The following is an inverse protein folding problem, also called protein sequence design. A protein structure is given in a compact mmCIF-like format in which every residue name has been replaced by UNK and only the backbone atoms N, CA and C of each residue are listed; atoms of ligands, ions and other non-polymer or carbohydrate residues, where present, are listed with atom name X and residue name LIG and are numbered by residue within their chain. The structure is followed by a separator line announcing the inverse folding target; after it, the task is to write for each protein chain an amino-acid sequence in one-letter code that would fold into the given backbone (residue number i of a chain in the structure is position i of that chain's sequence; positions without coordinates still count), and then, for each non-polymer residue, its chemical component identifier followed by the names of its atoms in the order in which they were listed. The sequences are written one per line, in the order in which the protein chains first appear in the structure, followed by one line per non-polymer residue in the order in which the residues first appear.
data_IF_851884382211
#
_entry.id   IF_851884382211
#
_cell.length_a   1.000
_cell.length_b   1.000
_cell.length_c   1.000
_cell.angle_alpha   90.00
_cell.angle_beta   90.00
_cell.angle_gamma   90.00
#
_symmetry.space_group_name_H-M   'P 1'
#
loop_
_entity.id
_entity.type
_entity.pdbx_description
1 polymer ?
#
# COMPACT_ATOMS: atom_id res chain seq x y z
N UNK A 1 11.32 15.98 13.59
CA UNK A 1 10.55 14.83 12.85
C UNK A 1 11.70 13.54 12.35
N UNK A 2 12.34 12.83 13.76
CA UNK A 2 13.10 12.08 13.28
C UNK A 2 13.33 11.25 11.90
N UNK A 3 14.04 10.38 11.29
CA UNK A 3 14.29 9.54 10.35
C UNK A 3 13.04 8.68 10.79
N UNK A 4 12.74 7.54 11.63
CA UNK A 4 11.94 6.75 11.97
C UNK A 4 10.90 7.12 12.06
N UNK A 5 10.17 8.57 12.54
CA UNK A 5 8.85 9.30 12.29
C UNK A 5 9.06 9.36 10.91
N UNK A 6 9.47 9.85 10.14
CA UNK A 6 8.86 9.96 8.48
C UNK A 6 8.75 9.21 8.17
N UNK A 7 9.79 8.20 8.22
CA UNK A 7 9.61 6.57 7.68
C UNK A 7 8.05 6.16 8.02
N UNK A 8 7.80 6.02 8.90
CA UNK A 8 5.78 5.77 9.48
C UNK A 8 5.29 6.61 8.67
N UNK A 9 4.86 7.75 8.83
CA UNK A 9 4.16 8.62 8.16
C UNK A 9 4.23 7.67 6.49
N UNK A 10 5.38 7.87 6.03
CA UNK A 10 5.35 7.29 4.55
C UNK A 10 5.24 6.33 3.71
N UNK A 11 5.12 5.31 5.37
CA UNK A 11 4.99 3.92 4.84
C UNK A 11 3.18 4.07 4.98
N UNK A 12 2.86 4.35 5.93
CA UNK A 12 1.24 3.95 5.98
C UNK A 12 0.60 4.59 5.05
N UNK A 13 0.94 5.99 4.44
CA UNK A 13 0.31 6.70 2.86
C UNK A 13 1.04 6.01 1.68
N UNK A 14 1.70 5.29 1.32
CA UNK A 14 1.94 4.03 0.43
C UNK A 14 0.96 3.23 0.69
N UNK A 15 0.78 2.69 1.97
CA UNK A 15 0.05 1.00 1.92
C UNK A 15 -1.62 1.99 1.54
N UNK A 16 -2.01 3.19 1.76
CA UNK A 16 -3.41 3.53 1.37
C UNK A 16 -3.46 3.76 0.24
N UNK A 17 -2.47 4.57 -0.53
CA UNK A 17 -2.63 4.68 -1.83
C UNK A 17 -2.23 3.31 -2.65
N UNK A 18 -1.60 2.47 -2.34
CA UNK A 18 -1.77 1.30 -3.11
C UNK A 18 -3.32 0.11 -3.17
N UNK A 19 -4.02 0.70 -2.12
CA UNK A 19 -5.49 0.50 -1.49
C UNK A 19 -6.18 1.05 -2.73
N UNK A 20 -5.80 2.79 -3.13
CA UNK A 20 -6.50 2.58 -4.28
C UNK A 20 -6.29 2.28 -5.20
N UNK A 21 -5.02 2.31 -5.75
CA UNK A 21 -4.62 1.45 -6.85
C UNK A 21 -5.30 -0.02 -7.46
N UNK A 22 -5.00 -0.67 -5.91
CA UNK A 22 -5.83 -1.76 -6.16
C UNK A 22 -7.29 -1.46 -6.49
N UNK A 23 -7.78 -1.01 -5.61
CA UNK A 23 -9.76 -1.02 -6.06
C UNK A 23 -9.64 -0.20 -7.74
N UNK A 24 -8.64 0.20 -7.82
CA UNK A 24 -8.63 0.89 -9.77
C UNK A 24 -8.45 -0.28 -10.33
N UNK A 25 -7.15 -1.18 -10.41
CA UNK A 25 -7.37 -2.39 -11.14
C UNK A 25 -8.24 -2.96 -11.20
N UNK A 26 -9.21 -3.28 -10.15
CA UNK A 26 -9.80 -4.27 -10.28
C UNK A 26 -11.83 -4.09 -10.48
N UNK A 27 -11.49 -2.55 -10.74
CA UNK A 27 -12.54 -1.89 -11.52
C UNK A 27 -12.56 -2.34 -13.22
N UNK A 28 -11.48 -1.49 -13.76
CA UNK A 28 -10.86 -2.10 -15.00
C UNK A 28 -10.28 -3.39 -15.40
N UNK A 29 -10.18 -4.11 -14.66
CA UNK A 29 -10.17 -5.65 -14.82
C UNK A 29 -11.63 -6.13 -14.91
N UNK A 30 -13.05 -5.76 -13.98
CA UNK A 30 -14.49 -6.23 -14.30
C UNK A 30 -14.59 -5.53 -15.72
N UNK A 31 -13.99 -4.56 -15.99
CA UNK A 31 -14.87 -4.14 -17.32
C UNK A 31 -14.04 -4.87 -18.18
N UNK A 32 -12.83 -5.12 -18.33
CA UNK A 32 -11.97 -5.94 -19.76
C UNK A 32 -12.58 -7.02 -19.24
N UNK A 33 -12.69 -7.76 -18.23
CA UNK A 33 -13.21 -9.20 -18.40
C UNK A 33 -15.08 -8.66 -19.26
N UNK A 34 -15.69 -8.23 -18.79
CA UNK A 34 -17.02 -8.27 -19.45
C UNK A 34 -17.48 -7.80 -20.97
N UNK A 35 -15.91 -6.95 -21.64
CA UNK A 35 -15.63 -6.67 -23.01
C UNK A 35 -15.06 -7.74 -23.90
N UNK A 36 -14.97 -8.97 -22.95
CA UNK A 36 -14.22 -10.04 -23.25
C UNK A 36 -12.32 -9.72 -23.66
N UNK A 37 -11.93 -9.13 -23.03
CA UNK A 37 -10.77 -8.89 -22.97
C UNK A 37 -10.42 -9.57 -22.20
N UNK A 38 -9.97 -11.05 -22.08
CA UNK A 38 -9.59 -11.89 -20.89
C UNK A 38 -8.48 -11.55 -20.50
N UNK A 39 -7.22 -11.82 -21.01
CA UNK A 39 -5.84 -11.77 -21.08
C UNK A 39 -5.17 -10.13 -20.56
N UNK A 40 -6.23 -9.02 -21.10
CA UNK A 40 -5.87 -7.79 -20.31
C UNK A 40 -6.26 -8.00 -18.64
N UNK A 41 -7.46 -8.77 -18.30
CA UNK A 41 -8.12 -8.86 -17.16
C UNK A 41 -7.36 -9.51 -16.50
N UNK A 42 -6.43 -10.47 -16.46
CA UNK A 42 -5.59 -11.38 -16.33
C UNK A 42 -3.91 -10.74 -15.77
N UNK A 43 -3.69 -9.68 -16.63
CA UNK A 43 -2.41 -8.96 -16.24
C UNK A 43 -3.12 -8.10 -15.40
N UNK A 44 -4.28 -7.69 -15.20
CA UNK A 44 -5.08 -6.44 -14.30
C UNK A 44 -4.93 -7.56 -13.04
N UNK A 45 -5.36 -8.33 -12.35
CA UNK A 45 -5.24 -9.13 -11.48
C UNK A 45 -4.17 -9.85 -11.17
N UNK A 46 -2.69 -9.91 -11.85
CA UNK A 46 -1.52 -10.10 -11.35
C UNK A 46 -1.20 -8.70 -10.94
N UNK A 47 -1.03 -7.69 -11.54
CA UNK A 47 -1.03 -6.29 -10.65
C UNK A 47 -1.38 -6.14 -9.62
N UNK A 48 -2.85 -6.19 -9.69
CA UNK A 48 -3.32 -6.29 -7.92
C UNK A 48 -2.63 -7.07 -7.05
N UNK A 49 -2.78 -8.30 -7.31
CA UNK A 49 -2.19 -9.40 -6.50
C UNK A 49 -0.25 -8.77 -5.72
N UNK A 50 0.21 -8.47 -6.94
CA UNK A 50 1.94 -7.87 -6.63
C UNK A 50 1.47 -6.62 -5.96
N UNK A 51 0.60 -5.68 -5.98
CA UNK A 51 0.64 -4.47 -5.78
C UNK A 51 0.07 -4.52 -3.51
N UNK A 52 -1.00 -5.82 -3.44
CA UNK A 52 -1.22 -6.11 -2.38
C UNK A 52 -0.03 -6.56 -1.66
N UNK A 53 1.04 -7.57 -2.49
CA UNK A 53 2.09 -7.73 -1.72
C UNK A 53 3.23 -6.68 -1.66
N UNK A 54 3.40 -5.97 -1.90
CA UNK A 54 3.90 -4.33 -1.58
C UNK A 54 3.39 -4.10 -0.20
N UNK A 55 1.97 -4.03 -0.03
CA UNK A 55 1.44 -3.17 0.80
C UNK A 55 1.66 -4.00 2.06
N UNK A 56 1.59 -5.40 2.32
CA UNK A 56 1.83 -6.73 3.02
C UNK A 56 3.01 -6.73 3.66
N UNK A 57 4.09 -6.00 2.96
CA UNK A 57 5.51 -6.00 3.32
C UNK A 57 5.78 -4.77 3.77
N UNK A 58 5.29 -3.44 3.05
CA UNK A 58 5.36 -2.30 4.18
C UNK A 58 4.78 -2.42 5.58
N UNK A 59 3.23 -2.88 5.32
CA UNK A 59 2.89 -2.88 6.78
C UNK A 59 3.57 -3.62 7.52
N UNK A 60 4.45 -4.80 7.40
CA UNK A 60 5.60 -5.62 7.98
C UNK A 60 6.78 -4.76 8.51
N UNK A 61 7.28 -3.55 7.54
CA UNK A 61 8.29 -2.94 7.63
C UNK A 61 7.59 -2.14 9.11
N UNK A 62 6.56 -1.53 8.84
CA UNK A 62 5.72 -0.37 9.86
C UNK A 62 5.66 -0.96 10.84
N UNK A 63 5.03 -2.40 11.09
CA UNK A 63 5.30 -2.84 12.61
C UNK A 63 6.59 -3.36 13.18
N UNK A 64 7.56 -3.26 12.17
CA UNK A 64 9.20 -3.86 12.97
C UNK A 64 9.51 -2.44 13.42
N UNK A 65 9.05 -1.26 12.72
CA UNK A 65 9.45 0.43 13.20
C UNK A 65 8.81 0.79 14.41
N UNK A 66 7.92 0.11 15.11
CA UNK A 66 6.87 0.12 16.09
C UNK A 66 5.99 1.46 16.35
N UNK A 67 5.19 1.31 16.89
CA UNK A 67 4.60 2.51 17.73
C UNK A 67 5.18 4.18 17.73
N UNK A 68 4.72 5.73 17.66
CA UNK A 68 5.35 6.57 18.26
C UNK A 68 5.54 6.06 19.57
N UNK A 69 6.78 6.34 20.22
CA UNK A 69 7.04 6.26 21.59
C UNK A 69 6.11 7.88 22.02
N UNK A 70 5.20 7.82 23.10
CA UNK A 70 4.39 8.88 23.54
C UNK A 70 5.52 9.37 24.43
N UNK A 71 6.63 10.34 24.55
CA UNK A 71 7.29 11.11 25.01
C UNK A 71 8.46 11.54 24.87
N UNK A 72 8.98 12.45 24.23
CA UNK A 72 10.49 13.17 25.42
C UNK A 72 10.62 14.58 24.48
N UNK A 73 9.10 15.66 25.35
CA UNK A 73 9.27 16.71 25.67
C UNK A 73 10.97 16.84 26.37
N UNK A 74 12.13 17.03 26.07
CA UNK A 74 13.12 17.90 26.12
C UNK A 74 12.93 19.38 26.15
N UNK A 75 12.79 19.52 27.22
CA UNK A 75 12.94 20.59 27.53
C UNK A 75 14.69 20.55 27.58
N UNK A 76 15.46 22.14 27.33
CA UNK A 76 16.57 22.48 27.59
C UNK A 76 16.82 23.67 27.24
#
# INVERSE_FOLDING_TARGET
MDNIEKLRVILQHWIDHNGGHVDEFEKWRQLMNNEGKTEIAASLEEAKTQMNKISDLLAAVLKDIGEPVAGDHHHH
#
